data_IF_648566535959
#
_entry.id   IF_648566535959
#
_cell.length_a   1.000
_cell.length_b   1.000
_cell.length_c   1.000
_cell.angle_alpha   90.00
_cell.angle_beta   90.00
_cell.angle_gamma   90.00
#
_symmetry.space_group_name_H-M   'P 1'
#
loop_
_entity.id
_entity.type
_entity.pdbx_description
1 polymer ?
#
# COMPACT_ATOMS: atom_id res chain seq x y z
N UNK A 1 6.98 25.21 1.67
CA UNK A 1 5.79 26.04 0.79
C UNK A 1 5.66 25.40 -0.75
N UNK A 2 6.51 25.53 -1.39
CA UNK A 2 6.52 25.61 -2.77
C UNK A 2 6.67 23.79 -3.03
N UNK A 3 7.56 23.28 -2.34
CA UNK A 3 7.33 21.55 -2.67
C UNK A 3 6.72 20.53 -2.18
N UNK A 4 5.54 21.45 -0.77
CA UNK A 4 4.19 20.81 -0.25
C UNK A 4 3.23 21.08 -1.43
N UNK A 5 3.05 22.38 -1.82
CA UNK A 5 2.08 22.55 -3.11
C UNK A 5 2.21 22.15 -3.96
N UNK A 6 4.01 21.28 -4.80
CA UNK A 6 3.77 21.02 -5.91
C UNK A 6 3.43 18.88 -5.92
N UNK A 7 3.46 18.99 -4.83
CA UNK A 7 3.06 17.25 -4.23
C UNK A 7 1.87 16.78 -4.42
N UNK A 8 1.27 17.97 -3.93
CA UNK A 8 -0.76 18.18 -4.02
C UNK A 8 -1.05 18.87 -5.52
N UNK A 9 -0.11 19.34 -6.05
CA UNK A 9 -0.96 19.65 -6.95
C UNK A 9 -0.50 18.22 -8.17
N UNK A 10 0.31 17.39 -7.84
CA UNK A 10 0.48 16.36 -8.89
C UNK A 10 -0.37 15.53 -8.12
N UNK A 11 -0.73 15.44 -6.95
CA UNK A 11 -1.89 14.53 -6.41
C UNK A 11 -3.26 14.75 -7.44
N UNK A 12 -3.62 16.38 -7.50
CA UNK A 12 -4.73 17.14 -7.93
C UNK A 12 -4.33 16.32 -9.04
N UNK A 13 -3.55 16.65 -9.85
CA UNK A 13 -3.83 16.65 -11.33
C UNK A 13 -3.95 14.93 -11.55
N UNK A 14 -3.16 14.06 -10.96
CA UNK A 14 -3.44 12.18 -11.08
C UNK A 14 -4.97 12.08 -11.05
N UNK A 15 -5.44 12.60 -10.02
CA UNK A 15 -6.37 12.35 -9.72
C UNK A 15 -7.99 12.98 -10.96
N UNK A 16 -7.64 14.15 -11.07
CA UNK A 16 -8.56 14.98 -12.48
C UNK A 16 -8.14 13.78 -13.69
N UNK A 17 -6.83 13.62 -14.20
CA UNK A 17 -6.38 12.51 -15.30
C UNK A 17 -7.41 10.96 -15.22
N UNK A 18 -7.28 10.50 -13.98
CA UNK A 18 -8.20 9.27 -14.00
C UNK A 18 -9.68 9.35 -13.78
N UNK A 19 -10.11 10.66 -13.68
CA UNK A 19 -11.58 10.98 -13.80
C UNK A 19 -12.05 11.26 -15.10
N UNK A 20 -10.62 12.05 -16.12
CA UNK A 20 -11.11 11.91 -17.53
C UNK A 20 -11.07 10.86 -18.17
N UNK A 21 -10.28 9.88 -17.90
CA UNK A 21 -10.70 8.97 -18.02
C UNK A 21 -9.56 8.88 -19.95
N UNK A 22 -8.35 8.32 -19.05
CA UNK A 22 -7.34 8.37 -20.03
C UNK A 22 -7.40 8.59 -21.36
N UNK A 23 -7.30 10.05 -21.27
CA UNK A 23 -7.55 10.56 -23.10
C UNK A 23 -6.09 10.95 -22.90
N UNK A 24 -5.43 10.61 -24.65
CA UNK A 24 -4.20 10.65 -24.96
C UNK A 24 -3.84 12.91 -24.79
N UNK A 25 -2.92 12.92 -24.41
CA UNK A 25 -1.98 13.73 -25.24
C UNK A 25 -1.05 14.05 -23.96
N UNK A 26 0.23 13.85 -24.69
CA UNK A 26 1.71 14.12 -23.68
C UNK A 26 2.37 15.06 -24.47
N UNK A 27 3.02 16.60 -23.70
CA UNK A 27 3.66 17.22 -24.27
C UNK A 27 4.84 16.31 -22.90
N UNK A 28 5.98 15.92 -23.69
CA UNK A 28 7.20 15.10 -23.75
C UNK A 28 8.08 16.01 -22.77
N UNK A 29 8.85 15.49 -21.74
CA UNK A 29 10.73 15.47 -21.56
C UNK A 29 10.58 14.19 -20.21
N UNK A 30 11.56 13.69 -20.79
CA UNK A 30 12.58 12.66 -19.56
C UNK A 30 12.41 12.04 -19.30
N UNK A 31 11.26 11.05 -19.18
CA UNK A 31 10.62 10.17 -18.48
C UNK A 31 11.46 8.80 -19.10
N UNK A 32 11.39 8.82 -20.65
CA UNK A 32 11.43 7.55 -21.40
C UNK A 32 12.94 6.70 -21.60
N UNK A 33 14.03 7.06 -20.65
CA UNK A 33 14.78 6.12 -20.36
C UNK A 33 14.60 5.33 -19.38
N UNK A 34 14.08 5.22 -18.42
CA UNK A 34 14.20 4.72 -17.13
C UNK A 34 12.85 3.49 -17.39
N UNK A 35 11.66 4.06 -17.83
CA UNK A 35 10.92 2.87 -18.35
C UNK A 35 11.44 1.77 -19.57
N UNK A 36 12.30 2.51 -20.15
CA UNK A 36 13.03 1.77 -21.26
C UNK A 36 13.62 0.49 -20.99
N UNK A 37 14.44 0.57 -19.82
CA UNK A 37 15.39 -0.08 -18.93
C UNK A 37 15.30 -1.30 -17.77
N UNK A 38 13.89 -0.95 -17.25
CA UNK A 38 12.89 -1.80 -16.58
C UNK A 38 12.23 -2.84 -17.94
N UNK A 39 11.63 -2.20 -18.46
CA UNK A 39 11.13 -3.06 -20.08
C UNK A 39 12.46 -3.82 -20.39
N UNK A 40 13.21 -3.80 -21.01
CA UNK A 40 14.49 -4.44 -20.98
C UNK A 40 14.77 -5.97 -19.89
N UNK A 41 14.34 -5.25 -18.73
CA UNK A 41 15.10 -6.63 -17.73
C UNK A 41 13.79 -6.97 -16.98
N UNK A 42 12.87 -7.51 -18.00
CA UNK A 42 11.60 -8.15 -18.05
C UNK A 42 12.17 -9.09 -19.20
N UNK A 43 13.33 -9.43 -20.16
CA UNK A 43 13.13 -10.22 -21.52
C UNK A 43 13.64 -11.27 -20.85
N UNK A 44 13.82 -11.96 -19.45
CA UNK A 44 14.21 -13.11 -19.36
C UNK A 44 13.01 -14.57 -19.42
N UNK A 45 13.96 -15.93 -19.37
CA UNK A 45 12.96 -16.87 -20.22
C UNK A 45 12.58 -17.41 -18.66
N UNK A 46 12.36 -17.17 -17.50
CA UNK A 46 11.76 -17.60 -16.07
C UNK A 46 11.99 -16.47 -15.11
N UNK A 47 10.29 -16.38 -14.63
CA UNK A 47 9.63 -15.28 -13.91
C UNK A 47 10.82 -15.33 -12.39
N UNK A 48 11.19 -16.76 -11.91
CA UNK A 48 12.13 -17.06 -10.94
C UNK A 48 13.11 -16.02 -10.86
N UNK A 49 14.13 -16.36 -12.21
CA UNK A 49 15.78 -14.74 -12.43
C UNK A 49 14.39 -13.51 -12.81
N UNK A 50 13.85 -12.88 -13.06
CA UNK A 50 13.10 -11.72 -13.01
C UNK A 50 13.01 -10.82 -11.49
N UNK A 51 12.66 -12.17 -10.80
CA UNK A 51 12.28 -11.33 -9.24
C UNK A 51 13.93 -11.74 -8.50
N UNK A 52 14.66 -12.71 -9.03
CA UNK A 52 15.75 -12.41 -8.47
C UNK A 52 16.41 -11.15 -8.92
N UNK A 53 16.52 -10.62 -10.10
CA UNK A 53 16.98 -9.43 -10.72
C UNK A 53 16.31 -8.60 -10.33
N UNK A 54 15.01 -8.77 -9.85
CA UNK A 54 14.58 -7.30 -9.35
C UNK A 54 14.82 -7.04 -7.85
N UNK A 55 15.11 -8.45 -7.11
CA UNK A 55 15.79 -8.60 -5.93
C UNK A 55 16.99 -8.28 -5.41
N UNK A 56 17.83 -8.34 -6.52
CA UNK A 56 19.56 -7.96 -6.85
C UNK A 56 19.10 -6.38 -7.17
N UNK A 57 18.70 -5.82 -8.17
CA UNK A 57 18.55 -4.85 -8.58
C UNK A 57 17.83 -3.65 -7.60
N UNK A 58 16.97 -4.02 -6.56
CA UNK A 58 16.90 -3.24 -5.74
C UNK A 58 17.99 -3.52 -4.42
N UNK A 59 18.81 -4.09 -4.35
CA UNK A 59 19.50 -4.34 -3.30
C UNK A 59 20.71 -3.36 -3.64
N UNK A 60 20.80 -3.50 -5.29
CA UNK A 60 22.35 -2.23 -5.48
C UNK A 60 21.88 -1.39 -5.92
N UNK A 61 20.85 -0.65 -6.62
CA UNK A 61 20.64 0.92 -6.57
C UNK A 61 19.17 1.64 -6.12
N UNK A 62 18.93 0.93 -5.00
CA UNK A 62 17.43 1.52 -4.58
C UNK A 62 18.67 2.81 -3.13
N UNK A 63 18.32 3.98 -3.75
CA UNK A 63 18.83 5.26 -2.86
C UNK A 63 17.74 5.29 -2.04
N UNK A 64 16.74 5.45 -2.31
CA UNK A 64 14.83 5.78 -1.76
C UNK A 64 13.94 4.45 -1.58
N UNK A 65 13.42 4.34 -0.23
CA UNK A 65 12.62 3.66 0.27
C UNK A 65 11.12 2.97 -0.97
N UNK A 66 10.83 4.05 -1.55
CA UNK A 66 9.62 3.67 -1.90
C UNK A 66 9.27 3.13 -3.55
N UNK A 67 10.97 2.81 -4.21
CA UNK A 67 11.40 2.51 -5.62
C UNK A 67 11.10 0.87 -5.59
N UNK A 68 10.79 0.48 -4.47
CA UNK A 68 10.80 -1.17 -4.48
C UNK A 68 9.61 -1.66 -4.72
N UNK A 69 8.45 -1.53 -4.47
CA UNK A 69 6.99 -2.00 -4.50
C UNK A 69 6.29 -2.05 -5.61
N UNK A 70 6.15 -3.85 -5.67
CA UNK A 70 5.08 -3.74 -6.69
C UNK A 70 3.35 -4.00 -6.22
N UNK A 71 3.08 -3.46 -5.10
CA UNK A 71 1.89 -3.03 -4.29
C UNK A 71 1.59 -1.33 -4.35
N UNK A 72 0.39 -0.99 -5.02
CA UNK A 72 -0.73 0.11 -4.66
C UNK A 72 -0.80 0.21 -3.37
N UNK A 73 0.05 0.79 -2.84
CA UNK A 73 0.17 1.57 -1.44
C UNK A 73 -1.26 2.16 -1.45
N UNK A 74 -1.85 2.77 0.15
CA UNK A 74 -2.44 3.99 0.15
C UNK A 74 -2.22 5.38 0.57
N UNK A 75 -2.67 6.23 0.32
CA UNK A 75 -2.36 7.41 1.45
C UNK A 75 -3.41 7.02 2.32
N UNK A 76 -3.02 8.29 3.78
CA UNK A 76 -3.72 8.12 4.46
C UNK A 76 -4.97 9.89 3.86
N UNK A 77 -6.56 8.81 4.44
CA UNK A 77 -7.87 9.74 4.51
C UNK A 77 -7.36 11.23 5.45
N UNK A 78 -6.68 12.36 4.74
CA UNK A 78 -6.48 13.05 5.99
C UNK A 78 -7.80 13.96 5.62
N UNK A 79 -8.59 14.23 4.57
CA UNK A 79 -9.46 15.24 3.99
C UNK A 79 -10.60 13.98 2.95
N UNK A 80 -12.12 13.67 3.09
CA UNK A 80 -13.20 13.57 2.50
C UNK A 80 -12.96 13.83 1.12
N UNK A 81 -12.83 13.48 -0.06
CA UNK A 81 -12.78 13.98 -1.03
C UNK A 81 -14.75 14.12 -1.39
N UNK A 82 -14.63 15.01 -2.19
CA UNK A 82 -15.82 16.15 -2.77
C UNK A 82 -16.45 14.94 -3.66
N UNK A 83 -16.13 13.98 -4.09
CA UNK A 83 -16.65 13.04 -5.44
C UNK A 83 -16.77 11.52 -4.44
N UNK A 84 -16.37 11.64 -3.31
CA UNK A 84 -16.50 10.35 -2.58
C UNK A 84 -17.62 9.33 -2.92
N UNK A 85 -18.75 9.67 -3.10
CA UNK A 85 -20.04 8.87 -3.30
C UNK A 85 -19.81 8.37 -4.72
N UNK A 86 -19.54 9.12 -5.63
CA UNK A 86 -19.88 9.12 -7.20
C UNK A 86 -18.33 8.11 -7.64
N UNK A 87 -17.52 8.22 -7.02
CA UNK A 87 -16.03 8.36 -7.73
C UNK A 87 -15.05 7.21 -6.85
N UNK A 88 -15.81 6.48 -5.78
CA UNK A 88 -14.97 5.95 -5.09
C UNK A 88 -15.67 4.31 -4.66
N UNK A 89 -14.57 3.53 -4.26
CA UNK A 89 -15.34 2.50 -3.65
C UNK A 89 -14.75 2.15 -2.36
N UNK A 90 -15.57 2.13 -1.01
CA UNK A 90 -15.29 1.54 0.28
C UNK A 90 -15.38 -0.13 0.15
N UNK A 91 -14.30 -0.23 1.30
CA UNK A 91 -14.10 -1.92 1.55
C UNK A 91 -13.55 -1.88 3.05
N UNK A 92 -13.92 -2.75 3.93
CA UNK A 92 -13.52 -3.56 5.23
C UNK A 92 -12.14 -3.57 5.10
N UNK A 93 -11.14 -3.17 5.50
CA UNK A 93 -9.11 -3.81 5.16
C UNK A 93 -9.08 -4.96 6.84
N UNK A 94 -8.84 -5.65 6.21
CA UNK A 94 -8.82 -6.95 7.04
C UNK A 94 -7.35 -6.46 7.96
N UNK A 95 -7.18 -7.27 9.18
CA UNK A 95 -5.92 -7.17 10.01
C UNK A 95 -4.71 -7.84 9.48
N UNK A 96 -3.97 -7.56 9.42
CA UNK A 96 -2.72 -8.57 8.70
C UNK A 96 -1.81 -7.76 7.59
N UNK A 97 -0.75 -8.85 7.51
CA UNK A 97 0.33 -8.11 6.80
C UNK A 97 -0.20 -8.23 5.37
N UNK A 98 0.22 -7.11 4.57
CA UNK A 98 -0.14 -6.78 3.32
C UNK A 98 1.48 -7.35 2.12
N UNK A 99 1.11 -8.39 1.18
CA UNK A 99 1.63 -8.99 0.62
C UNK A 99 1.30 -9.17 -0.81
N UNK A 100 1.91 -9.55 -1.90
CA UNK A 100 2.23 -9.64 -2.76
C UNK A 100 1.92 -11.89 -3.17
N UNK A 101 1.21 -12.41 -4.02
CA UNK A 101 0.87 -13.63 -3.78
C UNK A 101 0.86 -13.57 -5.28
N UNK A 102 1.77 -14.43 -5.49
CA UNK A 102 1.84 -15.31 -6.85
C UNK A 102 1.91 -16.48 -7.20
N UNK A 103 1.12 -16.56 -8.38
CA UNK A 103 0.98 -18.54 -8.57
C UNK A 103 1.62 -18.94 -10.07
N UNK A 104 2.48 -19.21 -10.29
CA UNK A 104 3.10 -19.34 -11.55
C UNK A 104 3.87 -20.79 -11.25
N UNK A 105 3.74 -21.40 -12.69
CA UNK A 105 4.96 -23.09 -12.89
C UNK A 105 4.37 -23.98 -11.56
N UNK A 106 3.15 -23.82 -10.98
CA UNK A 106 2.47 -25.19 -10.38
C UNK A 106 2.96 -24.59 -9.03
N UNK A 107 3.51 -23.55 -8.60
CA UNK A 107 3.73 -23.55 -6.91
C UNK A 107 3.38 -21.54 -6.75
N UNK A 108 2.70 -21.68 -5.75
CA UNK A 108 2.10 -20.15 -4.84
C UNK A 108 3.35 -19.77 -4.32
N UNK A 109 4.25 -18.16 -4.29
CA UNK A 109 5.02 -17.32 -3.86
C UNK A 109 4.18 -16.34 -2.98
N UNK A 110 4.74 -15.85 -2.06
CA UNK A 110 3.97 -14.97 -1.52
C UNK A 110 5.37 -13.65 -0.83
N UNK A 111 5.12 -12.73 -1.02
CA UNK A 111 6.51 -11.75 -0.91
C UNK A 111 5.96 -10.43 0.11
N UNK A 112 6.39 -10.00 0.38
CA UNK A 112 6.33 -8.68 1.06
C UNK A 112 6.08 -7.79 0.39
N UNK A 113 6.05 -6.29 1.17
CA UNK A 113 5.84 -4.86 0.22
C UNK A 113 7.26 -5.04 -0.20
N UNK A 114 8.03 -5.37 0.26
CA UNK A 114 10.08 -4.85 -0.45
C UNK A 114 10.03 -5.89 -1.16
N UNK A 115 9.24 -7.30 -1.49
CA UNK A 115 9.32 -8.46 -2.62
C UNK A 115 10.45 -9.11 -1.68
N UNK A 116 10.42 -9.18 -0.25
CA UNK A 116 11.21 -10.33 0.40
C UNK A 116 10.00 -11.36 1.04
N UNK A 117 10.65 -12.60 0.46
CA UNK A 117 9.65 -14.31 1.13
C UNK A 117 9.30 -14.08 1.77
N UNK A 118 7.96 -14.21 2.46
CA UNK A 118 6.95 -14.27 3.74
C UNK A 118 6.74 -15.63 4.30
N UNK A 119 6.85 -16.33 3.32
CA UNK A 119 6.78 -17.84 3.59
C UNK A 119 7.68 -19.05 2.73
N UNK A 120 7.70 -20.46 2.78
CA UNK A 120 7.89 -21.18 1.53
C UNK A 120 6.79 -21.06 0.78
N UNK A 121 7.13 -21.56 -0.61
CA UNK A 121 6.00 -21.31 -1.83
C UNK A 121 5.50 -22.78 -1.08
N UNK A 122 4.24 -23.08 -1.58
CA UNK A 122 3.12 -23.66 -1.71
C UNK A 122 2.07 -23.93 -2.73
N UNK A 123 1.53 -25.00 -2.43
CA UNK A 123 0.48 -25.44 -3.85
C UNK A 123 -1.18 -24.49 -3.32
N UNK A 124 -1.30 -23.89 -4.12
CA UNK A 124 -2.91 -23.54 -4.63
C UNK A 124 -3.56 -23.67 -5.67
N UNK A 125 -5.47 -23.51 -5.42
CA UNK A 125 -5.94 -23.90 -6.00
C UNK A 125 -6.38 -22.29 -6.95
N UNK A 126 -5.16 -21.56 -7.07
CA UNK A 126 -4.94 -20.17 -8.08
C UNK A 126 -4.77 -21.02 -9.47
N UNK A 127 -4.95 -19.99 -10.31
CA UNK A 127 -4.54 -20.97 -11.37
C UNK A 127 -2.73 -20.36 -11.54
N UNK A 128 -2.11 -21.49 -12.06
CA UNK A 128 -0.88 -21.98 -12.18
C UNK A 128 -0.10 -22.02 -11.02
N UNK A 129 -1.06 -22.27 -9.72
CA UNK A 129 -0.16 -22.29 -8.70
C UNK A 129 -0.53 -23.58 -7.92
N UNK A 130 -0.96 -24.66 -8.74
CA UNK A 130 -0.43 -26.16 -8.22
C UNK A 130 -0.22 -26.94 -9.56
N UNK A 131 0.54 -28.09 -9.81
CA UNK A 131 0.37 -28.81 -10.77
C UNK A 131 -0.86 -29.07 -11.88
N UNK A 132 -2.06 -29.16 -10.72
CA UNK A 132 -3.46 -28.99 -11.43
C UNK A 132 -3.72 -28.19 -12.17
N UNK A 133 -3.38 -27.45 -11.45
CA UNK A 133 -4.04 -25.39 -12.49
C UNK A 133 -3.01 -24.94 -13.07
N UNK A 134 -1.15 -25.67 -13.47
CA UNK A 134 -0.60 -25.67 -14.52
C UNK A 134 -1.10 -25.26 -15.59
N UNK A 135 -0.45 -24.22 -16.03
CA UNK A 135 -0.93 -24.06 -17.55
C UNK A 135 0.52 -23.22 -17.70
N UNK A 136 1.23 -24.05 -18.90
CA UNK A 136 2.42 -23.19 -19.78
C UNK A 136 2.58 -21.57 -19.87
N UNK A 137 3.34 -20.84 -19.55
CA UNK A 137 3.01 -19.58 -19.44
C UNK A 137 2.33 -18.39 -18.61
N UNK A 138 0.93 -19.38 -17.98
CA UNK A 138 0.26 -18.36 -17.09
C UNK A 138 0.60 -18.08 -15.81
N UNK A 139 0.03 -17.35 -15.20
CA UNK A 139 0.09 -16.97 -13.90
C UNK A 139 -0.54 -16.02 -14.08
N UNK A 140 -0.73 -16.05 -12.22
CA UNK A 140 -1.78 -15.45 -11.46
C UNK A 140 -1.02 -14.31 -10.44
N UNK A 141 -0.96 -13.16 -10.07
CA UNK A 141 -0.59 -12.13 -9.35
C UNK A 141 -2.05 -11.55 -8.84
N UNK A 142 -1.94 -11.59 -7.71
CA UNK A 142 -3.02 -11.04 -6.44
C UNK A 142 -1.86 -10.03 -5.59
N UNK A 143 -2.90 -8.73 -4.84
CA UNK A 143 -2.54 -8.31 -3.82
C UNK A 143 -3.55 -8.53 -2.91
N UNK A 144 -3.01 -9.32 -1.86
CA UNK A 144 -3.58 -9.69 -0.22
C UNK A 144 -3.27 -9.30 0.88
N UNK A 145 -3.70 -9.10 2.19
CA UNK A 145 -3.50 -9.61 3.02
C UNK A 145 -3.48 -10.70 4.00
N UNK A 146 -2.98 -11.26 4.42
CA UNK A 146 -2.31 -12.57 5.18
C UNK A 146 -2.71 -12.05 6.14
N UNK A 147 -3.78 -12.95 6.84
CA UNK A 147 -4.01 -12.73 8.59
C UNK A 147 -2.96 -13.41 9.69
N UNK A 148 -2.76 -12.95 10.78
CA UNK A 148 -1.58 -13.28 11.96
C UNK A 148 -0.03 -13.41 11.32
N UNK A 149 0.47 -14.22 11.72
CA UNK A 149 1.70 -14.32 11.42
C UNK A 149 2.56 -15.36 10.38
N UNK A 150 2.20 -14.82 8.75
CA UNK A 150 2.85 -15.11 7.99
C UNK A 150 3.41 -16.66 7.64
N UNK A 151 3.95 -17.07 8.83
CA UNK A 151 4.89 -17.94 8.60
C UNK A 151 4.03 -19.09 9.22
N UNK A 152 3.08 -18.89 10.13
CA UNK A 152 2.03 -20.41 11.00
C UNK A 152 1.35 -21.20 9.75
N UNK A 153 0.57 -22.25 10.04
CA UNK A 153 -0.47 -22.89 9.07
C UNK A 153 -1.75 -22.33 9.02
N UNK A 154 -2.48 -22.95 7.95
CA UNK A 154 -4.04 -22.02 7.95
C UNK A 154 -4.35 -21.01 7.74
N UNK A 155 -3.18 -19.92 7.04
CA UNK A 155 -4.15 -18.85 6.72
C UNK A 155 -4.80 -17.93 5.63
N UNK A 156 -5.74 -17.62 6.42
CA UNK A 156 -6.46 -16.77 5.21
C UNK A 156 -5.72 -15.16 4.33
N UNK A 157 -5.88 -15.59 3.06
CA UNK A 157 -5.12 -14.79 2.23
C UNK A 157 -6.57 -13.83 1.72
N UNK A 158 -7.13 -12.73 2.27
CA UNK A 158 -7.69 -11.92 1.96
C UNK A 158 -7.43 -11.14 0.56
N UNK A 159 -8.03 -11.06 -0.22
CA UNK A 159 -7.89 -10.67 -1.60
C UNK A 159 -8.20 -9.43 -2.07
N UNK A 160 -7.24 -8.47 -1.79
CA UNK A 160 -7.27 -7.14 -2.02
C UNK A 160 -7.80 -6.50 -3.79
N UNK A 161 -6.72 -6.67 -4.40
CA UNK A 161 -6.85 -6.25 -5.81
C UNK A 161 -6.39 -7.99 -6.43
N UNK A 162 -6.46 -7.95 -8.26
CA UNK A 162 -5.66 -8.63 -8.67
C UNK A 162 -5.67 -7.79 -10.09
N UNK A 163 -4.30 -8.19 -10.07
CA UNK A 163 -3.03 -7.64 -11.16
C UNK A 163 -3.22 -8.46 -12.22
N UNK A 164 -3.39 -9.78 -12.37
CA UNK A 164 -2.63 -10.96 -13.26
C UNK A 164 -3.59 -12.00 -13.25
N UNK A 165 -4.74 -12.26 -13.97
CA UNK A 165 -5.19 -13.40 -14.04
C UNK A 165 -4.98 -14.69 -15.23
N UNK A 166 -4.27 -15.69 -14.78
CA UNK A 166 -4.36 -16.86 -16.18
C UNK A 166 -3.32 -16.42 -17.39
N UNK A 167 -2.51 -15.42 -16.74
CA UNK A 167 -1.49 -15.13 -18.11
C UNK A 167 -2.04 -13.87 -18.44
N UNK A 168 -3.65 -13.36 -18.55
CA UNK A 168 -3.66 -11.83 -18.82
C UNK A 168 -3.54 -11.07 -17.64
N UNK A 169 -3.30 -9.79 -18.00
CA UNK A 169 -3.11 -8.70 -17.20
C UNK A 169 -4.36 -7.56 -17.63
N UNK A 170 -4.31 -7.28 -16.02
CA UNK A 170 -5.33 -6.53 -15.94
C UNK A 170 -5.07 -4.75 -15.20
N UNK A 171 -4.23 -5.02 -14.98
CA UNK A 171 -3.66 -4.20 -13.60
C UNK A 171 -3.41 -2.78 -14.45
N UNK A 172 -3.49 -2.25 -16.02
CA UNK A 172 -4.35 -0.81 -16.25
C UNK A 172 -5.76 -0.95 -16.36
N UNK A 173 -6.49 -2.14 -16.33
CA UNK A 173 -8.05 -1.47 -16.39
C UNK A 173 -8.42 -0.56 -14.75
N UNK A 174 -9.50 -0.56 -14.88
CA UNK A 174 -10.32 0.51 -14.01
C UNK A 174 -10.35 -0.29 -12.85
N UNK A 175 -10.05 0.77 -11.33
CA UNK A 175 -9.91 -0.42 -10.08
C UNK A 175 -11.68 -1.37 -9.96
N UNK A 176 -12.78 -0.95 -10.66
CA UNK A 176 -14.02 -1.37 -10.58
C UNK A 176 -14.66 -2.75 -11.35
N UNK A 177 -13.46 -2.47 -12.32
CA UNK A 177 -13.62 -3.16 -13.12
C UNK A 177 -12.35 -4.82 -13.22
N UNK A 178 -11.36 -4.38 -12.26
CA UNK A 178 -10.40 -5.36 -11.90
C UNK A 178 -10.75 -6.30 -10.46
N UNK A 179 -11.71 -5.47 -9.51
CA UNK A 179 -12.62 -5.82 -8.28
C UNK A 179 -13.45 -6.46 -8.90
N UNK A 180 -14.61 -6.10 -9.84
CA UNK A 180 -15.97 -7.00 -10.39
C UNK A 180 -15.10 -8.43 -11.08
N UNK A 181 -13.71 -8.56 -11.62
CA UNK A 181 -13.32 -9.33 -12.85
C UNK A 181 -13.04 -10.45 -11.84
N UNK A 182 -11.84 -10.06 -10.63
CA UNK A 182 -11.15 -10.84 -9.48
C UNK A 182 -12.60 -11.67 -8.43
N UNK A 183 -13.83 -10.77 -8.15
CA UNK A 183 -14.82 -11.30 -7.92
C UNK A 183 -16.10 -12.56 -8.67
N UNK A 184 -15.72 -12.52 -9.84
CA UNK A 184 -16.58 -13.03 -10.36
C UNK A 184 -15.85 -14.49 -10.76
N UNK A 185 -14.20 -14.53 -11.20
CA UNK A 185 -13.14 -15.49 -11.24
C UNK A 185 -13.09 -16.27 -10.11
N UNK A 186 -12.89 -15.64 -9.00
CA UNK A 186 -13.39 -16.15 -7.43
C UNK A 186 -14.52 -16.70 -7.21
N UNK A 187 -15.09 -16.68 -7.35
CA UNK A 187 -17.15 -17.89 -7.83
C UNK A 187 -16.86 -18.75 -8.23
N UNK A 188 -16.10 -18.96 -9.69
CA UNK A 188 -16.06 -20.05 -10.86
C UNK A 188 -15.46 -20.86 -10.58
N UNK A 189 -14.13 -20.74 -9.45
CA UNK A 189 -13.12 -21.15 -8.97
C UNK A 189 -13.27 -22.41 -7.76
N UNK A 190 -13.09 -23.54 -7.30
CA UNK A 190 -13.39 -24.29 -6.10
C UNK A 190 -11.85 -23.32 -5.50
N UNK A 191 -11.37 -22.24 -5.40
CA UNK A 191 -10.12 -21.94 -4.67
C UNK A 191 -9.87 -22.30 -3.20
N UNK A 192 -10.90 -22.72 -2.67
CA UNK A 192 -10.80 -22.80 -1.15
C UNK A 192 -11.15 -24.42 -1.17
N UNK A 193 -10.51 -25.59 -1.81
CA UNK A 193 -10.99 -26.74 -1.86
C UNK A 193 -10.97 -27.66 -0.34
N UNK A 194 -11.24 -28.32 -0.09
CA UNK A 194 -10.95 -29.44 1.25
C UNK A 194 -9.75 -29.95 1.56
N UNK A 195 -8.75 -29.79 1.10
CA UNK A 195 -7.88 -30.20 0.47
C UNK A 195 -6.61 -28.74 0.78
N UNK A 196 -6.81 -27.81 0.47
CA UNK A 196 -6.01 -25.96 0.62
C UNK A 196 -5.73 -25.90 2.04
N UNK A 197 -4.31 -25.51 2.17
CA UNK A 197 -3.48 -25.50 3.16
C UNK A 197 -3.45 -24.12 3.95
N UNK A 198 -4.39 -22.98 2.44
CA UNK A 198 -4.67 -21.74 2.53
C UNK A 198 -5.61 -21.29 1.74
N UNK A 199 -6.31 -20.76 2.53
CA UNK A 199 -7.68 -19.80 1.80
C UNK A 199 -7.77 -18.89 1.31
N UNK A 200 -8.36 -18.42 -0.08
CA UNK A 200 -8.23 -17.27 -0.22
C UNK A 200 -9.73 -16.81 -0.19
N UNK A 201 -9.56 -15.40 0.33
CA UNK A 201 -11.15 -15.01 0.83
C UNK A 201 -11.41 -13.36 0.08
N UNK A 202 -12.02 -12.76 -1.23
CA UNK A 202 -12.46 -11.83 -1.39
C UNK A 202 -12.57 -10.88 -0.53
N UNK A 203 -12.51 -9.52 -0.13
CA UNK A 203 -12.46 -8.79 0.17
C UNK A 203 -13.73 -7.99 -0.08
N UNK A 204 -15.20 -7.96 0.59
CA UNK A 204 -16.35 -6.89 -0.49
C UNK A 204 -16.19 -5.84 -0.63
N UNK A 205 -16.48 -5.37 -1.47
CA UNK A 205 -16.18 -3.94 -2.01
C UNK A 205 -17.76 -3.61 -2.02
N UNK A 206 -17.84 -1.93 -1.95
CA UNK A 206 -19.15 -1.27 -1.19
C UNK A 206 -19.02 0.06 -2.37
N UNK A 207 -20.29 0.41 -2.79
CA UNK A 207 -20.37 1.79 -3.24
C UNK A 207 -20.22 2.99 -1.98
N UNK A 208 -19.92 3.55 -2.20
CA UNK A 208 -18.99 4.86 -1.59
C UNK A 208 -20.93 5.70 -1.15
N UNK A 209 -21.81 4.63 -1.28
CA UNK A 209 -23.04 5.12 -0.82
C UNK A 209 -23.47 5.55 0.72
N UNK A 210 -24.40 6.46 1.49
CA UNK A 210 -24.62 5.81 2.94
C UNK A 210 -24.27 4.74 3.80
N UNK A 211 -25.43 3.19 2.99
CA UNK A 211 -25.48 2.42 3.16
C UNK A 211 -23.97 1.34 2.95
N UNK A 212 -23.70 1.47 2.10
CA UNK A 212 -22.57 0.79 1.49
C UNK A 212 -21.20 1.33 2.75
N UNK A 213 -20.79 2.41 2.67
CA UNK A 213 -20.15 2.87 3.79
C UNK A 213 -21.02 2.63 5.20
N UNK A 214 -21.49 2.27 5.56
CA UNK A 214 -21.90 1.64 6.93
C UNK A 214 -21.82 0.37 7.45
N UNK A 215 -22.09 -0.32 5.84
CA UNK A 215 -21.85 -2.12 5.68
C UNK A 215 -20.62 -2.44 5.71
N UNK A 216 -19.52 -1.22 5.30
CA UNK A 216 -17.84 -1.79 5.48
C UNK A 216 -17.61 -1.47 6.62
N UNK A 217 -18.14 -0.25 7.27
CA UNK A 217 -17.80 0.25 8.53
C UNK A 217 -17.77 -0.51 9.61
N UNK A 218 -19.59 -1.49 9.55
CA UNK A 218 -20.20 -2.47 10.58
C UNK A 218 -19.66 -3.88 10.07
N UNK A 219 -18.77 -4.18 9.37
CA UNK A 219 -18.68 -5.24 8.04
C UNK A 219 -18.24 -6.34 9.48
N UNK A 220 -18.30 -7.72 9.80
CA UNK A 220 -17.72 -8.33 10.48
C UNK A 220 -16.94 -9.80 10.56
N UNK A 221 -17.21 -9.86 9.03
CA UNK A 221 -16.45 -11.28 8.72
C UNK A 221 -15.28 -11.62 8.99
N UNK A 222 -14.48 -10.95 9.65
CA UNK A 222 -12.86 -11.03 10.27
C UNK A 222 -12.52 -10.11 10.69
N UNK A 223 -11.59 -9.82 11.43
CA UNK A 223 -10.83 -9.09 12.53
C UNK A 223 -10.31 -7.78 11.67
N UNK A 224 -11.30 -6.49 11.50
CA UNK A 224 -10.54 -5.48 10.76
C UNK A 224 -10.12 -4.22 11.28
N UNK A 225 -9.02 -3.61 10.84
CA UNK A 225 -8.09 -2.74 10.93
C UNK A 225 -8.32 -1.30 10.09
N UNK A 226 -9.03 -1.15 9.91
CA UNK A 226 -9.60 0.15 9.39
C UNK A 226 -10.66 -0.35 7.77
N UNK A 227 -10.81 1.34 7.26
CA UNK A 227 -10.84 1.09 6.20
C UNK A 227 -10.41 1.23 4.28
N UNK A 228 -10.43 0.24 3.55
CA UNK A 228 -9.51 1.02 2.27
C UNK A 228 -10.61 1.66 1.07
N UNK A 229 -10.43 2.98 0.41
CA UNK A 229 -11.34 3.30 -0.40
C UNK A 229 -10.66 3.48 -1.88
N UNK A 230 -11.13 2.95 -3.02
CA UNK A 230 -10.37 3.27 -4.14
C UNK A 230 -11.27 3.92 -5.11
N UNK A 231 -10.16 4.50 -5.82
CA UNK A 231 -10.85 5.27 -6.86
C UNK A 231 -11.32 4.26 -8.08
N UNK A 232 -12.92 4.30 -8.61
CA UNK A 232 -13.13 4.01 -9.21
C UNK A 232 -12.49 3.00 -10.79
N UNK A 233 -12.13 4.17 -11.17
CA UNK A 233 -11.56 4.50 -12.93
C UNK A 233 -9.88 4.37 -12.55
N UNK A 234 -9.16 4.28 -11.93
CA UNK A 234 -7.85 4.34 -11.64
C UNK A 234 -7.12 3.28 -12.09
N UNK A 235 -6.07 3.12 -13.00
CA UNK A 235 -5.27 1.95 -12.76
C UNK A 235 -4.60 1.33 -11.59
N UNK A 236 -4.00 0.20 -11.43
CA UNK A 236 -3.05 -0.26 -10.71
C UNK A 236 -1.82 0.52 -10.52
N UNK A 237 -1.92 1.59 -10.11
CA UNK A 237 -1.02 2.61 -9.92
C UNK A 237 0.33 2.18 -8.72
N UNK A 238 1.85 1.55 -8.81
CA UNK A 238 2.42 0.92 -7.80
C UNK A 238 3.18 2.26 -7.25
N UNK A 239 3.32 1.59 -6.12
CA UNK A 239 3.78 2.84 -4.49
C UNK A 239 2.76 3.51 -3.91
N UNK A 240 3.41 4.54 -3.33
CA UNK A 240 2.40 5.44 -2.62
C UNK A 240 1.21 5.84 -4.13
N UNK A 241 -0.03 5.50 -3.78
CA UNK A 241 -0.73 6.41 -4.82
C UNK A 241 -2.16 6.87 -4.35
N UNK A 242 -2.32 8.01 -4.66
CA UNK A 242 -3.74 8.87 -4.52
C UNK A 242 -5.10 8.87 -4.54
N UNK A 243 -4.96 7.27 -5.30
CA UNK A 243 -5.94 6.76 -5.76
C UNK A 243 -6.24 5.39 -5.20
N UNK A 244 -5.66 5.11 -4.18
CA UNK A 244 -6.30 4.18 -2.55
C UNK A 244 -5.68 5.24 -1.64
N UNK A 245 -6.71 5.12 -0.29
CA UNK A 245 -6.51 6.00 0.94
C UNK A 245 -7.21 4.39 1.82
N UNK A 246 -6.49 4.81 3.09
CA UNK A 246 -6.48 4.02 4.21
C UNK A 246 -7.79 5.16 5.34
N UNK A 247 -7.83 5.10 6.02
CA UNK A 247 -8.79 5.58 7.52
C UNK A 247 -9.11 4.73 8.61
N UNK A 248 -9.11 4.60 9.36
CA UNK A 248 -9.41 4.49 10.52
C UNK A 248 -9.73 5.19 12.20
N UNK A 249 -10.58 4.47 12.81
CA UNK A 249 -10.86 5.35 14.14
C UNK A 249 -10.98 4.19 15.23
N UNK A 250 -11.01 3.98 16.21
CA UNK A 250 -11.51 3.29 17.75
C UNK A 250 -12.48 2.35 17.48
N UNK A 251 -13.43 2.52 16.60
CA UNK A 251 -14.42 1.39 16.28
C UNK A 251 -14.32 0.36 15.39
N UNK A 252 -13.49 1.06 14.32
CA UNK A 252 -12.97 -0.19 12.94
C UNK A 252 -12.05 -0.64 13.10
N UNK A 253 -10.60 -0.25 14.32
CA UNK A 253 -9.54 -0.95 14.20
C UNK A 253 -8.71 -0.99 15.81
N UNK A 254 -8.72 -2.21 16.22
CA UNK A 254 -8.21 -2.46 17.91
C UNK A 254 -6.86 -1.90 17.39
N UNK A 255 -5.99 -1.37 17.02
CA UNK A 255 -4.60 -0.84 16.53
C UNK A 255 -4.76 0.81 16.46
N UNK A 256 -6.05 1.27 16.73
CA UNK A 256 -5.92 2.51 16.53
C UNK A 256 -5.54 3.19 17.40
N UNK A 257 -4.91 2.99 18.67
CA UNK A 257 -4.51 3.62 19.55
C UNK A 257 -2.87 3.52 19.55
N UNK A 258 -2.52 2.38 18.84
CA UNK A 258 -0.86 1.90 18.38
C UNK A 258 -0.65 2.87 17.34
N UNK A 259 -1.52 3.55 16.26
CA UNK A 259 -1.56 4.46 15.42
C UNK A 259 -1.31 6.13 16.18
N UNK A 260 -2.28 6.66 16.90
CA UNK A 260 -2.74 7.52 18.02
C UNK A 260 -0.74 7.45 18.59
N UNK A 261 -0.52 6.40 19.16
CA UNK A 261 0.48 6.64 19.85
C UNK A 261 2.00 6.79 19.42
N UNK A 262 1.74 6.07 17.57
CA UNK A 262 2.73 5.81 16.90
C UNK A 262 3.20 4.01 17.20
N UNK A 263 3.77 3.35 16.14
CA UNK A 263 4.09 1.97 16.52
C UNK A 263 5.20 1.86 18.14
N UNK A 264 5.01 1.06 18.66
CA UNK A 264 5.25 0.74 19.96
C UNK A 264 5.18 2.04 21.22
N UNK A 265 3.78 1.30 21.52
CA UNK A 265 2.76 1.52 22.76
C UNK A 265 3.68 1.13 24.28
N UNK A 266 5.23 1.30 24.16
CA UNK A 266 6.03 0.84 25.68
C UNK A 266 6.46 2.51 25.92
N UNK A 267 5.87 4.04 25.44
CA UNK A 267 7.18 5.14 26.34
C UNK A 267 5.91 5.96 26.59
N UNK A 268 6.26 6.34 28.14
CA UNK A 268 5.39 7.32 28.76
C UNK A 268 5.67 8.63 28.29
N UNK A 269 6.58 8.80 27.46
CA UNK A 269 7.00 9.88 26.78
C UNK A 269 5.83 10.84 25.78
N UNK A 270 5.61 11.69 25.76
CA UNK A 270 4.53 12.31 24.79
C UNK A 270 4.76 12.58 23.07
N UNK A 271 5.81 11.82 22.89
CA UNK A 271 6.54 11.51 21.39
C UNK A 271 5.67 11.03 20.72
N UNK A 272 5.75 11.52 19.45
CA UNK A 272 5.48 10.40 18.16
C UNK A 272 6.46 9.54 17.34
N UNK A 273 6.00 8.55 17.51
CA UNK A 273 7.70 7.59 16.88
C UNK A 273 6.90 7.11 15.26
N UNK A 274 7.75 7.09 14.46
CA UNK A 274 8.00 6.77 12.97
C UNK A 274 9.16 6.07 12.29
N UNK A 275 8.87 5.30 11.20
CA UNK A 275 10.04 5.07 10.94
C UNK A 275 10.26 6.08 9.21
N UNK A 276 11.85 6.20 9.54
CA UNK A 276 11.83 6.98 8.29
C UNK A 276 12.98 6.43 7.16
N UNK A 277 13.80 6.99 6.37
CA UNK A 277 15.15 6.48 5.56
C UNK A 277 15.98 7.79 5.78
N UNK A 278 16.64 7.16 6.22
CA UNK A 278 17.86 8.49 6.79
C UNK A 278 19.12 8.28 4.86
N UNK A 279 19.20 9.29 3.71
CA UNK A 279 19.93 9.27 3.30
C UNK A 279 21.48 9.31 3.62
N UNK A 280 22.53 9.10 2.82
CA UNK A 280 23.89 8.55 2.92
C UNK A 280 24.29 10.57 3.59
N UNK A 281 23.80 11.28 3.04
CA UNK A 281 24.21 13.00 3.07
C UNK A 281 23.17 13.28 4.32
N UNK A 282 22.59 12.80 5.06
CA UNK A 282 21.97 13.02 6.18
C UNK A 282 20.40 13.63 5.82
N UNK A 283 20.08 13.29 4.81
CA UNK A 283 18.86 13.80 4.76
C UNK A 283 17.45 12.54 5.31
N UNK A 284 16.60 13.08 5.83
CA UNK A 284 15.80 12.07 6.07
C UNK A 284 14.14 12.04 5.51
N UNK A 285 13.80 10.87 5.09
CA UNK A 285 13.21 10.64 3.48
C UNK A 285 11.63 10.25 4.33
N UNK A 286 10.83 10.53 3.61
CA UNK A 286 9.34 9.83 3.82
C UNK A 286 9.58 8.67 2.22
N UNK A 287 8.59 7.61 2.50
CA UNK A 287 8.26 6.99 0.98
C UNK A 287 7.05 7.45 0.53
N UNK A 288 7.42 8.76 0.12
CA UNK A 288 6.12 9.87 -1.01
C UNK A 288 6.87 9.31 -2.58
N UNK A 289 6.16 9.60 -3.60
CA UNK A 289 6.86 9.63 -4.80
C UNK A 289 6.73 11.23 -5.20
N UNK A 290 7.91 12.10 -5.42
CA UNK A 290 9.02 11.85 -4.94
C UNK A 290 9.52 11.98 -3.50
N UNK A 291 10.50 11.42 -2.92
CA UNK A 291 10.15 11.63 -1.18
C UNK A 291 10.97 12.85 -0.62
N UNK A 292 9.60 13.12 0.26
CA UNK A 292 9.93 14.28 1.00
C UNK A 292 10.62 14.33 1.72
N UNK A 293 11.86 15.58 1.83
CA UNK A 293 12.34 15.69 2.97
C UNK A 293 12.04 16.31 4.05
N UNK A 294 12.06 15.64 5.28
CA UNK A 294 11.31 15.83 6.58
C UNK A 294 12.25 16.80 7.25
N UNK A 295 13.50 16.42 7.53
CA UNK A 295 14.74 16.88 7.77
C UNK A 295 15.88 16.66 7.46
N UNK A 296 16.87 17.64 8.00
CA UNK A 296 18.21 17.17 7.62
C UNK A 296 19.01 17.28 8.96
N UNK A 297 19.65 16.03 9.14
CA UNK A 297 20.03 15.63 10.76
C UNK A 297 21.86 15.35 10.50
N UNK A 298 22.35 16.18 10.60
CA UNK A 298 24.43 16.24 10.78
C UNK A 298 24.02 17.08 12.58
N UNK A 299 24.63 16.18 13.13
CA UNK A 299 24.76 16.18 14.90
C UNK A 299 25.06 15.33 15.14
N UNK A 300 26.54 14.41 15.53
CA UNK A 300 27.30 14.40 16.52
C UNK A 300 26.46 13.38 17.89
N UNK A 301 26.53 12.46 17.87
CA UNK A 301 26.03 11.13 18.75
C UNK A 301 26.29 9.76 17.72
N UNK A 302 25.80 9.57 16.78
CA UNK A 302 25.67 8.41 15.71
C UNK A 302 26.39 8.75 14.09
N UNK A 303 27.89 8.77 14.73
CA UNK A 303 29.25 9.06 13.42
C UNK A 303 29.63 7.80 13.26
N UNK A 304 28.59 6.73 12.93
CA UNK A 304 29.09 5.70 11.60
C UNK A 304 28.55 6.72 11.01
N UNK A 305 29.61 7.78 9.71
CA UNK A 305 29.00 8.47 8.81
C UNK A 305 28.66 7.95 7.13
N UNK A 306 28.64 6.54 7.10
CA UNK A 306 28.22 5.80 6.21
C UNK A 306 26.81 4.77 6.20
N UNK A 307 25.77 4.65 7.25
CA UNK A 307 24.86 4.02 7.12
C UNK A 307 23.82 4.86 6.46
N UNK A 308 23.21 4.52 5.04
CA UNK A 308 21.99 4.82 4.67
C UNK A 308 20.98 4.10 4.83
N UNK A 309 20.02 4.07 5.23
CA UNK A 309 18.93 2.78 5.76
C UNK A 309 17.53 3.23 6.27
N UNK A 310 16.88 2.21 6.79
CA UNK A 310 15.70 2.64 7.74
C UNK A 310 15.97 2.93 9.30
N UNK A 311 15.00 4.12 10.23
CA UNK A 311 15.58 3.48 10.82
C UNK A 311 14.36 5.04 11.69
N UNK A 312 14.10 3.91 13.30
CA UNK A 312 12.88 4.55 14.21
C UNK A 312 13.08 6.15 14.46
N UNK A 313 12.67 6.93 14.58
CA UNK A 313 12.17 8.28 15.42
C UNK A 313 11.23 8.54 16.12
N UNK A 314 11.83 9.53 16.79
CA UNK A 314 10.58 10.11 17.62
C UNK A 314 10.93 11.58 17.31
N UNK A 315 9.58 12.44 17.59
CA UNK A 315 9.53 13.65 17.04
C UNK A 315 8.50 14.22 18.16
N UNK A 316 8.51 15.54 18.05
CA UNK A 316 7.65 16.25 19.19
C UNK A 316 6.14 16.76 18.21
N UNK A 317 6.73 17.37 17.10
CA UNK A 317 5.20 17.62 15.98
C UNK A 317 5.34 17.51 15.38
N UNK A 318 4.53 18.27 14.13
CA UNK A 318 4.90 18.71 12.41
C UNK A 318 4.58 20.01 12.23
N UNK A 319 5.04 20.54 11.22
CA UNK A 319 5.20 21.66 10.97
C UNK A 319 4.36 21.33 9.60
N UNK A 320 2.93 21.08 9.89
CA UNK A 320 2.32 21.00 8.42
C UNK A 320 2.14 22.25 7.09
N UNK A 321 2.47 23.09 7.44
CA UNK A 321 3.00 24.16 6.64
C UNK A 321 4.23 24.13 5.62
N UNK A 322 5.24 23.82 6.44
CA UNK A 322 6.67 24.04 6.26
C UNK A 322 7.12 22.39 5.52
N UNK A 323 5.97 21.41 6.01
CA UNK A 323 6.39 19.84 5.62
C UNK A 323 7.37 19.51 6.82
N UNK A 324 7.61 19.70 7.73
CA UNK A 324 8.85 19.42 8.30
C UNK A 324 8.76 18.42 9.75
N UNK A 325 9.62 18.07 10.20
CA UNK A 325 8.97 17.23 11.10
C UNK A 325 10.04 17.89 12.69
N UNK A 326 9.25 18.89 13.73
CA UNK A 326 9.93 18.79 15.00
C UNK A 326 10.26 18.25 15.72
N UNK A 327 11.88 18.42 16.73
CA UNK A 327 12.03 17.85 17.43
C UNK A 327 12.40 16.44 17.52
N UNK A 328 12.94 15.73 16.13
CA UNK A 328 12.92 14.73 15.54
C UNK A 328 14.01 14.20 16.48
N UNK A 329 14.42 13.02 16.50
CA UNK A 329 15.52 12.32 17.08
C UNK A 329 15.51 10.75 16.58
N UNK A 330 16.82 10.35 15.96
CA UNK A 330 17.08 8.75 15.89
C UNK A 330 16.98 8.01 17.03
N UNK A 331 16.02 6.82 17.09
CA UNK A 331 15.85 6.08 17.80
C UNK A 331 16.67 4.61 18.01
N UNK A 332 17.13 3.96 17.19
CA UNK A 332 17.69 2.83 16.20
C UNK A 332 17.21 2.45 14.78
N UNK A 333 18.07 1.78 14.09
CA UNK A 333 17.99 1.24 12.97
C UNK A 333 16.58 0.01 13.01
N UNK A 334 16.49 0.13 11.59
CA UNK A 334 15.05 -1.10 11.40
C UNK A 334 15.62 -1.50 10.66
N UNK A 335 16.04 -3.14 10.60
CA UNK A 335 16.22 -4.29 9.54
C UNK A 335 15.40 -4.10 8.03
N UNK A 336 14.05 -4.09 8.52
CA UNK A 336 12.92 -4.56 7.63
C UNK A 336 12.05 -3.69 7.57
N UNK A 337 11.41 -3.62 6.35
CA UNK A 337 10.00 -2.21 6.15
C UNK A 337 9.92 -1.42 5.12
N UNK A 338 9.45 -0.32 5.24
CA UNK A 338 9.32 0.77 4.16
C UNK A 338 9.01 1.88 5.42
N UNK A 339 9.67 3.04 4.77
CA UNK A 339 9.41 4.74 5.32
C UNK A 339 8.16 4.55 5.36
N UNK A 340 7.67 5.52 6.69
CA UNK A 340 6.35 6.15 6.73
C UNK A 340 5.88 7.28 5.92
N UNK A 341 4.92 7.49 5.37
CA UNK A 341 4.83 8.51 4.32
C UNK A 341 3.92 9.61 4.82
N UNK A 342 4.23 11.20 4.07
CA UNK A 342 3.95 12.29 5.04
C UNK A 342 2.28 12.10 5.22
N UNK A 343 1.44 11.38 4.85
CA UNK A 343 0.15 11.82 4.64
C UNK A 343 -0.51 10.38 6.58
N UNK A 344 0.67 9.61 6.29
CA UNK A 344 0.73 9.10 7.79
C UNK A 344 0.88 9.77 8.83
N UNK A 345 2.39 10.48 9.02
CA UNK A 345 3.50 11.32 9.76
C UNK A 345 1.64 12.25 10.20
N UNK A 346 1.08 13.09 9.05
CA UNK A 346 0.18 13.63 9.61
C UNK A 346 -1.50 13.32 9.69
N UNK A 347 -1.61 12.29 9.55
CA UNK A 347 -2.74 11.42 9.92
C UNK A 347 -2.43 11.17 11.46
N UNK A 348 -1.64 10.54 11.99
CA UNK A 348 -1.20 10.14 13.45
C UNK A 348 -1.12 11.51 14.07
N UNK A 349 -0.98 12.49 13.76
CA UNK A 349 -0.94 13.91 14.45
C UNK A 349 -1.79 14.21 14.21
N UNK A 350 -3.01 14.11 13.92
CA UNK A 350 -4.11 14.62 13.70
C UNK A 350 -5.19 13.66 14.51
N UNK A 351 -4.70 12.28 14.71
CA UNK A 351 -5.66 11.68 15.27
C UNK A 351 -5.05 11.43 16.84
N UNK A 352 -3.81 11.96 17.09
CA UNK A 352 -3.35 12.46 18.59
C UNK A 352 -4.37 13.83 19.28
N UNK A 353 -4.20 14.68 18.08
CA UNK A 353 -5.44 15.79 18.51
C UNK A 353 -7.02 15.59 18.26
N UNK A 354 -7.61 14.35 18.12
CA UNK A 354 -8.56 14.34 17.98
C UNK A 354 -9.60 15.06 16.50
N UNK A 355 -8.07 15.42 15.39
CA UNK A 355 -8.61 16.28 14.54
C UNK A 355 -8.82 15.51 13.22
N UNK A 356 -8.95 14.72 13.25
CA UNK A 356 -8.42 13.67 11.76
C UNK A 356 -10.50 13.55 11.50
N UNK A 357 -10.50 13.62 10.69
CA UNK A 357 -11.81 13.29 9.72
C UNK A 357 -12.68 12.18 10.74
N UNK A 358 -14.01 12.04 11.42
CA UNK A 358 -14.54 11.58 12.00
C UNK A 358 -15.33 10.73 11.22
N UNK A 359 -15.84 9.57 11.30
CA UNK A 359 -17.50 8.87 10.77
C UNK A 359 -18.12 10.57 10.40
N UNK A 360 -18.94 11.14 10.94
CA UNK A 360 -19.77 11.97 10.89
C UNK A 360 -19.15 12.57 9.81
N UNK A 361 -17.79 13.35 9.42
CA UNK A 361 -17.51 14.14 8.65
C UNK A 361 -17.40 13.07 6.80
N UNK A 362 -16.91 12.00 7.03
CA UNK A 362 -17.15 10.91 5.79
C UNK A 362 -18.65 10.98 5.25
N UNK A 363 -19.85 10.85 6.24
CA UNK A 363 -20.72 10.84 5.94
C UNK A 363 -21.24 11.72 5.33
N UNK A 364 -20.82 12.48 6.04
CA UNK A 364 -21.51 13.89 5.08
C UNK A 364 -21.00 14.45 4.27
N UNK A 365 -19.80 14.25 3.80
CA UNK A 365 -18.66 13.84 2.66
C UNK A 365 -19.75 13.24 1.20
N UNK A 366 -20.35 11.98 1.47
CA UNK A 366 -20.95 11.38 0.61
C UNK A 366 -22.53 12.14 0.21
N UNK A 367 -23.17 12.63 1.16
CA UNK A 367 -24.24 13.42 1.09
C UNK A 367 -25.22 12.47 1.05
N UNK A 368 -26.85 12.86 1.46
CA UNK A 368 -27.68 12.65 2.06
C UNK A 368 -28.43 11.79 0.80
N UNK A 369 -28.01 12.09 -0.39
CA UNK A 369 -28.94 11.49 -1.36
C UNK A 369 -27.81 10.68 -2.66
N UNK A 370 -26.98 10.33 -2.12
CA UNK A 370 -26.10 9.53 -2.98
C UNK A 370 -25.60 7.90 -2.50
#
# INVERSE_FOLDING_TARGET
MERMKRVERARAIMLLRAQEGASKDIPGEEEETEQHEEDQLFASKTFSDSMVTLQTYNREHITAPAACTQLMLPEWLLYVPSNLSSSWLVRPRPQGVRCLVMAAEGRTHVFSRTLQPLMRPFLSSLPSGSWRTRRKGNMCVLDCIVDGNPRDRNKTFFVLDCLQWSGCDISECSAEFRLFWVAERMKEGSINGVNNTYNFMLVPSFDCTHEGFLEAYHYQGYLKDGLFFYSKLAPYARGLSPFALVWKDKACSPLYEDVKQGTDAANASNKMSTTLFMGREGSILTCDSPPLVVSHQLTDSWTDKNVSGLFRFEYDELDEEKGRVVGLKCVRAVKSGMADSWTKLVFMQRARRDEQPSVYDILAGIGENA
#
